data_IF_904933717858
#
_entry.id   IF_904933717858
#
_cell.length_a   1.000
_cell.length_b   1.000
_cell.length_c   1.000
_cell.angle_alpha   90.00
_cell.angle_beta   90.00
_cell.angle_gamma   90.00
#
_symmetry.space_group_name_H-M   'P 1'
#
loop_
_entity.id
_entity.type
_entity.pdbx_description
1 polymer ?
#
# COMPACT_ATOMS: atom_id res chain seq x y z
N UNK A 1 -47.48 0.21 -34.05
CA UNK A 1 -45.86 0.34 -35.28
C UNK A 1 -45.27 0.64 -34.59
N UNK A 2 -44.16 0.09 -34.29
CA UNK A 2 -42.58 0.29 -33.99
C UNK A 2 -42.24 1.17 -34.84
N UNK A 3 -41.73 2.71 -35.16
CA UNK A 3 -40.93 3.51 -35.61
C UNK A 3 -39.18 2.27 -36.09
N UNK A 4 -39.14 2.14 -36.92
CA UNK A 4 -37.45 1.48 -37.47
C UNK A 4 -36.63 3.21 -37.39
N UNK A 5 -35.64 2.50 -36.69
CA UNK A 5 -34.16 3.53 -36.67
C UNK A 5 -34.06 3.90 -37.95
N UNK A 6 -33.97 5.07 -38.26
CA UNK A 6 -33.22 5.69 -39.29
C UNK A 6 -31.65 5.08 -39.20
N UNK A 7 -31.25 5.04 -40.60
CA UNK A 7 -29.74 4.64 -40.98
C UNK A 7 -28.89 5.65 -40.55
N UNK A 8 -29.10 6.84 -40.61
CA UNK A 8 -28.81 7.91 -40.99
C UNK A 8 -28.32 8.64 -39.54
N UNK A 9 -29.74 8.10 -38.10
CA UNK A 9 -29.48 8.59 -36.98
C UNK A 9 -28.64 7.79 -36.48
N UNK A 10 -28.32 6.62 -37.18
CA UNK A 10 -26.93 5.89 -36.34
C UNK A 10 -26.08 6.11 -36.32
N UNK A 11 -25.51 6.84 -37.53
CA UNK A 11 -24.63 6.82 -38.22
C UNK A 11 -24.04 8.56 -37.34
N UNK A 12 -25.09 9.24 -37.34
CA UNK A 12 -24.47 10.51 -36.57
C UNK A 12 -23.80 10.71 -35.30
N UNK A 13 -25.00 9.82 -34.62
CA UNK A 13 -24.60 9.02 -33.43
C UNK A 13 -23.46 8.22 -33.18
N UNK A 14 -23.14 7.48 -33.69
CA UNK A 14 -21.76 6.79 -33.94
C UNK A 14 -20.57 7.81 -34.08
N UNK A 15 -20.59 9.02 -35.38
CA UNK A 15 -19.64 9.96 -35.57
C UNK A 15 -19.53 10.48 -34.37
N UNK A 16 -20.57 11.25 -33.45
CA UNK A 16 -20.30 12.04 -32.31
C UNK A 16 -19.90 11.25 -31.60
N UNK A 17 -20.41 10.22 -30.70
CA UNK A 17 -19.74 9.25 -29.76
C UNK A 17 -18.03 9.29 -29.93
N UNK A 18 -17.76 9.25 -31.60
CA UNK A 18 -16.10 9.30 -31.89
C UNK A 18 -15.18 10.39 -31.45
N UNK A 19 -16.34 11.61 -31.78
CA UNK A 19 -15.41 12.92 -31.28
C UNK A 19 -15.17 13.48 -30.21
N UNK A 20 -16.27 12.82 -29.46
CA UNK A 20 -16.26 12.94 -28.27
C UNK A 20 -15.30 12.35 -27.51
N UNK A 21 -15.31 10.62 -27.79
CA UNK A 21 -14.63 10.08 -27.30
C UNK A 21 -12.98 10.23 -27.22
N UNK A 22 -12.54 10.56 -28.69
CA UNK A 22 -11.31 11.28 -28.86
C UNK A 22 -11.14 12.64 -27.73
N UNK A 23 -11.68 13.15 -27.72
CA UNK A 23 -11.48 14.51 -26.83
C UNK A 23 -11.30 14.44 -25.46
N UNK A 24 -11.62 12.92 -24.98
CA UNK A 24 -11.79 12.41 -23.50
C UNK A 24 -10.67 11.72 -23.30
N UNK A 25 -10.21 10.78 -24.10
CA UNK A 25 -8.70 10.13 -23.65
C UNK A 25 -8.04 10.38 -22.97
N UNK A 26 -7.26 11.86 -23.80
CA UNK A 26 -6.04 12.28 -23.34
C UNK A 26 -6.07 13.01 -21.35
N UNK A 27 -7.12 13.52 -21.48
CA UNK A 27 -7.52 14.04 -19.75
C UNK A 27 -7.89 12.78 -18.87
N UNK A 28 -8.49 11.94 -19.89
CA UNK A 28 -9.00 10.71 -18.88
C UNK A 28 -7.99 9.78 -18.29
N UNK A 29 -6.16 9.96 -19.04
CA UNK A 29 -5.32 8.98 -18.79
C UNK A 29 -4.49 10.03 -17.21
N UNK A 30 -4.75 11.47 -17.36
CA UNK A 30 -4.26 12.41 -16.20
C UNK A 30 -4.60 12.10 -15.22
N UNK A 31 -5.71 11.83 -15.01
CA UNK A 31 -6.76 12.22 -13.96
C UNK A 31 -6.65 10.91 -13.11
N UNK A 32 -6.53 9.53 -14.29
CA UNK A 32 -6.12 8.42 -13.56
C UNK A 32 -4.75 8.37 -13.18
N UNK A 33 -3.83 8.67 -13.67
CA UNK A 33 -2.51 8.89 -12.66
C UNK A 33 -2.37 10.05 -11.42
N UNK A 34 -2.76 11.06 -11.45
CA UNK A 34 -3.28 11.78 -10.60
C UNK A 34 -3.71 10.88 -9.45
N UNK A 35 -4.91 10.58 -9.61
CA UNK A 35 -5.88 9.62 -8.85
C UNK A 35 -5.02 8.60 -8.06
N UNK A 36 -4.05 7.80 -8.98
CA UNK A 36 -3.15 6.66 -8.29
C UNK A 36 -1.90 7.49 -7.70
N UNK A 37 -1.63 8.27 -7.84
CA UNK A 37 -0.68 9.17 -7.15
C UNK A 37 -0.99 9.76 -5.78
N UNK A 38 -2.74 10.09 -5.75
CA UNK A 38 -3.49 10.54 -4.33
C UNK A 38 -3.89 9.51 -3.75
N UNK A 39 -4.07 8.19 -4.06
CA UNK A 39 -3.91 7.37 -3.32
C UNK A 39 -3.10 6.82 -2.42
N UNK A 40 -1.82 6.61 -3.29
CA UNK A 40 -0.39 6.62 -2.61
C UNK A 40 -0.15 7.43 -1.60
N UNK A 41 0.15 8.65 -1.86
CA UNK A 41 0.09 9.70 -0.64
C UNK A 41 -0.37 9.35 0.26
N UNK A 42 -1.96 9.20 0.16
CA UNK A 42 -3.30 9.06 1.18
C UNK A 42 -2.73 7.97 2.45
N UNK A 43 -2.31 6.57 1.26
CA UNK A 43 -1.95 4.87 2.53
C UNK A 43 -0.61 5.17 3.34
N UNK A 44 0.07 6.14 2.76
CA UNK A 44 2.06 6.51 3.46
C UNK A 44 1.27 7.41 4.39
N UNK A 45 0.90 8.43 4.40
CA UNK A 45 0.25 9.55 5.04
C UNK A 45 -0.65 8.33 6.29
N UNK A 46 -1.26 7.63 6.11
CA UNK A 46 -2.02 6.93 7.62
C UNK A 46 -0.71 5.76 7.42
N UNK A 47 0.06 5.50 7.30
CA UNK A 47 1.39 4.65 7.49
C UNK A 47 2.11 5.38 8.52
N UNK A 48 2.76 6.95 8.11
CA UNK A 48 3.00 7.96 8.96
C UNK A 48 2.74 7.83 10.37
N UNK A 49 1.48 8.05 9.89
CA UNK A 49 0.74 8.02 11.64
C UNK A 49 0.48 6.68 12.09
N UNK A 50 0.43 5.72 11.95
CA UNK A 50 0.74 4.22 12.05
C UNK A 50 1.61 3.75 13.12
N UNK A 51 3.02 4.63 12.78
CA UNK A 51 4.17 4.08 13.00
C UNK A 51 4.67 5.45 14.49
N UNK A 52 3.93 6.63 14.42
CA UNK A 52 4.20 7.20 15.77
C UNK A 52 3.32 7.07 16.57
N UNK A 53 2.48 6.77 16.23
CA UNK A 53 0.97 5.74 17.48
C UNK A 53 1.77 4.26 17.81
N UNK A 54 2.35 3.86 17.13
CA UNK A 54 2.92 2.44 17.70
C UNK A 54 4.16 3.13 18.49
N UNK A 55 4.70 3.90 18.24
CA UNK A 55 6.34 4.19 19.01
C UNK A 55 5.56 5.13 19.97
N UNK A 56 4.60 5.52 20.20
CA UNK A 56 3.81 6.06 21.82
C UNK A 56 3.30 4.67 22.38
N UNK A 57 2.98 4.00 21.97
CA UNK A 57 2.64 2.84 22.65
C UNK A 57 3.51 2.05 23.29
N UNK A 58 4.72 2.18 22.09
CA UNK A 58 6.03 1.50 22.88
C UNK A 58 6.75 2.23 24.27
N UNK A 59 6.95 3.90 23.92
CA UNK A 59 7.43 4.18 24.90
C UNK A 59 6.39 3.70 26.10
N UNK A 60 4.95 3.90 26.36
CA UNK A 60 4.15 4.08 27.21
C UNK A 60 4.08 2.76 28.29
N UNK A 61 4.11 1.41 27.21
CA UNK A 61 4.26 0.11 27.55
C UNK A 61 5.50 -0.54 28.28
N UNK A 62 6.61 0.32 27.30
CA UNK A 62 8.23 -0.28 27.82
C UNK A 62 8.11 -2.23 27.51
N UNK A 63 7.71 -2.31 26.97
CA UNK A 63 7.47 -3.72 25.88
C UNK A 63 7.03 -4.16 24.73
N UNK A 64 7.40 -5.35 24.14
CA UNK A 64 6.67 -5.70 22.62
C UNK A 64 5.23 -5.85 23.01
N UNK A 65 4.26 -5.94 22.46
CA UNK A 65 3.00 -5.80 22.58
C UNK A 65 2.42 -6.48 21.11
N UNK A 66 1.02 -7.13 21.30
CA UNK A 66 0.37 -7.41 20.19
C UNK A 66 -1.09 -6.54 20.12
N UNK A 67 -1.46 -6.69 19.03
CA UNK A 67 -2.48 -5.79 18.53
C UNK A 67 -3.37 -7.06 17.11
N UNK A 68 -4.94 -6.26 17.36
CA UNK A 68 -5.69 -7.01 16.04
C UNK A 68 -5.38 -6.82 15.23
N UNK A 69 -5.71 -7.54 13.94
CA UNK A 69 -5.84 -7.21 12.28
C UNK A 69 -7.23 -7.69 12.19
N UNK A 70 -8.24 -7.03 11.65
CA UNK A 70 -9.04 -7.61 10.89
C UNK A 70 -9.22 -7.65 9.58
N UNK A 71 -9.32 -8.78 8.52
CA UNK A 71 -8.94 -9.06 7.51
C UNK A 71 -10.96 -8.20 6.62
N UNK A 72 -10.60 -8.12 5.84
CA UNK A 72 -11.90 -7.83 4.81
C UNK A 72 -12.99 -8.75 4.85
N UNK A 73 -12.75 -9.75 5.15
CA UNK A 73 -13.73 -11.01 5.35
C UNK A 73 -14.39 -10.55 7.03
N UNK A 74 -13.58 -9.85 7.48
CA UNK A 74 -14.50 -9.76 9.01
C UNK A 74 -13.45 -10.56 9.85
N UNK A 75 -12.11 -11.62 9.36
CA UNK A 75 -11.73 -12.51 10.58
C UNK A 75 -10.33 -11.61 10.78
N UNK A 76 -10.05 -12.14 12.20
CA UNK A 76 -8.97 -11.34 13.21
C UNK A 76 -8.19 -12.08 13.59
N UNK A 77 -7.18 -11.43 13.62
CA UNK A 77 -5.93 -11.83 13.81
C UNK A 77 -4.82 -11.53 14.62
N UNK A 78 -4.43 -11.80 15.25
CA UNK A 78 -3.55 -11.52 16.19
C UNK A 78 -2.42 -11.40 16.06
N UNK A 79 -1.54 -9.72 15.78
CA UNK A 79 0.06 -9.92 15.33
C UNK A 79 0.92 -9.17 16.46
N UNK A 80 2.12 -9.79 16.73
CA UNK A 80 3.02 -9.29 17.65
C UNK A 80 3.69 -8.03 16.97
N UNK A 81 3.86 -7.02 17.42
CA UNK A 81 5.35 -6.12 16.77
C UNK A 81 5.89 -6.00 17.93
N UNK A 82 7.12 -6.05 16.54
CA UNK A 82 8.97 -5.97 17.14
C UNK A 82 8.99 -4.43 16.71
N UNK A 83 9.46 -3.65 18.16
CA UNK A 83 10.57 -2.52 18.15
C UNK A 83 12.06 -2.59 18.37
N UNK A 84 12.31 -2.12 17.47
CA UNK A 84 13.69 -1.41 17.55
C UNK A 84 14.43 -0.83 19.16
N UNK A 85 15.96 -0.86 19.48
CA UNK A 85 16.08 -0.15 20.46
C UNK A 85 15.70 1.35 20.19
N UNK A 86 15.15 1.82 19.37
CA UNK A 86 14.86 3.47 19.16
C UNK A 86 13.28 3.27 19.37
N UNK A 87 12.59 2.34 19.50
CA UNK A 87 11.29 2.50 19.87
C UNK A 87 10.48 2.30 18.62
N UNK A 88 11.02 2.47 17.65
CA UNK A 88 10.21 2.52 16.17
C UNK A 88 10.15 0.78 15.97
N UNK A 89 8.71 1.22 15.03
CA UNK A 89 8.43 -0.58 14.94
C UNK A 89 9.44 -1.00 13.54
N UNK A 90 10.21 -2.45 13.71
CA UNK A 90 10.66 -3.45 13.01
C UNK A 90 10.07 -4.43 11.90
N UNK A 91 9.57 -5.06 12.99
CA UNK A 91 8.67 -6.62 12.18
C UNK A 91 7.05 -6.17 12.88
N UNK A 92 6.90 -7.12 12.38
CA UNK A 92 5.60 -7.54 12.51
C UNK A 92 5.30 -8.72 12.35
N UNK A 93 4.58 -9.79 13.42
CA UNK A 93 4.39 -10.99 13.44
C UNK A 93 3.44 -11.29 13.36
N UNK A 94 2.41 -12.03 12.64
CA UNK A 94 1.21 -12.32 12.98
C UNK A 94 1.11 -13.86 12.94
N UNK A 95 -0.03 -14.06 13.83
CA UNK A 95 -0.39 -15.19 14.07
C UNK A 95 -1.41 -15.33 13.41
N UNK A 96 -1.70 -16.88 12.84
CA UNK A 96 -3.20 -17.28 12.21
C UNK A 96 -3.81 -18.07 13.48
N UNK A 97 -4.94 -17.57 12.54
CA UNK A 97 -6.12 -18.01 14.12
C UNK A 97 -6.25 -19.54 13.90
N UNK A 98 -5.48 -20.51 14.97
CA UNK A 98 -5.75 -22.04 15.13
C UNK A 98 -4.41 -22.59 15.12
N UNK A 99 -3.01 -21.93 14.57
CA UNK A 99 -1.97 -22.27 14.54
C UNK A 99 -1.28 -22.12 16.29
N UNK A 100 -1.33 -23.23 16.76
CA UNK A 100 -0.67 -23.34 18.50
C UNK A 100 1.01 -23.76 17.90
N UNK A 101 1.86 -22.83 17.60
CA UNK A 101 3.41 -23.25 17.65
C UNK A 101 4.31 -23.20 19.01
N UNK A 102 4.97 -24.01 19.75
CA UNK A 102 5.54 -23.80 20.57
C UNK A 102 6.88 -23.00 20.54
N UNK A 103 6.68 -21.47 21.61
CA UNK A 103 7.73 -20.78 21.26
C UNK A 103 9.12 -20.36 20.03
N UNK A 104 8.90 -20.93 18.90
CA UNK A 104 9.54 -21.13 18.07
C UNK A 104 8.92 -20.60 16.77
N UNK A 105 8.48 -19.38 16.80
CA UNK A 105 7.66 -18.93 15.54
C UNK A 105 8.36 -19.17 13.64
N UNK A 106 8.05 -20.36 13.76
CA UNK A 106 7.97 -21.13 11.96
C UNK A 106 7.30 -21.43 11.68
N UNK A 107 6.03 -21.05 10.81
CA UNK A 107 5.79 -21.19 9.54
C UNK A 107 5.02 -19.98 9.02
N UNK A 108 6.15 -20.02 8.12
CA UNK A 108 6.05 -18.95 6.64
C UNK A 108 4.71 -19.85 6.21
N UNK A 109 3.75 -18.54 6.14
CA UNK A 109 2.49 -18.74 4.50
C UNK A 109 2.75 -17.47 4.10
N UNK A 110 4.17 -16.66 3.81
CA UNK A 110 4.17 -15.19 2.63
C UNK A 110 3.63 -14.13 3.79
N UNK A 111 3.71 -14.44 4.67
CA UNK A 111 3.03 -12.55 5.54
C UNK A 111 3.93 -12.28 7.08
N UNK A 112 5.02 -13.04 7.15
CA UNK A 112 6.30 -13.11 7.63
C UNK A 112 7.37 -12.03 7.02
N UNK A 113 7.21 -11.11 5.73
CA UNK A 113 7.75 -10.30 5.41
C UNK A 113 6.94 -8.76 5.26
N UNK A 114 6.12 -8.54 6.33
CA UNK A 114 5.23 -7.81 6.43
C UNK A 114 5.94 -7.02 7.60
N UNK A 115 6.98 -5.90 7.40
CA UNK A 115 7.47 -5.02 8.38
C UNK A 115 6.73 -3.88 8.61
N UNK A 116 6.88 -2.54 9.62
CA UNK A 116 5.76 -2.53 10.11
C UNK A 116 4.74 -1.57 9.38
N UNK A 117 4.97 -1.13 7.89
CA UNK A 117 4.11 -0.39 7.26
C UNK A 117 2.72 -1.49 6.75
N UNK A 118 2.85 -2.72 6.95
CA UNK A 118 1.52 -3.28 6.70
C UNK A 118 0.79 -3.74 8.12
N UNK A 119 0.93 -2.72 8.88
CA UNK A 119 -0.24 -2.46 10.02
C UNK A 119 -1.14 -0.92 9.71
N UNK A 120 -0.42 -0.88 8.72
CA UNK A 120 -1.48 0.58 8.77
C UNK A 120 -1.95 0.88 6.65
N UNK A 121 -2.16 -0.53 6.08
CA UNK A 121 -2.41 -0.45 5.06
C UNK A 121 -3.46 -2.19 4.95
N UNK A 122 -4.78 -1.78 4.51
CA UNK A 122 -5.58 -2.91 4.36
C UNK A 122 -5.43 -4.03 3.94
N UNK A 123 -5.73 -5.06 4.25
CA UNK A 123 -4.86 -6.66 4.03
C UNK A 123 -4.73 -6.52 2.21
N UNK A 124 -6.20 -5.88 1.55
CA UNK A 124 -6.29 -6.16 -0.03
C UNK A 124 -5.08 -5.09 -0.53
N UNK A 125 -5.03 -3.92 -0.34
CA UNK A 125 -4.26 -3.33 -0.86
C UNK A 125 -2.86 -3.43 -0.28
N UNK A 126 -2.63 -3.99 0.40
CA UNK A 126 -1.15 -4.55 0.59
C UNK A 126 -0.46 -5.52 -0.22
N UNK A 127 -1.53 -6.03 -1.40
CA UNK A 127 -0.52 -6.90 -2.52
C UNK A 127 -0.47 -6.08 -3.40
N UNK A 128 -0.66 -4.84 -3.62
CA UNK A 128 -0.01 -3.75 -4.56
C UNK A 128 1.48 -2.83 -4.38
N UNK A 129 1.53 -3.31 -2.66
CA UNK A 129 3.02 -2.70 -2.32
C UNK A 129 4.24 -3.72 -2.17
N UNK A 130 4.88 -3.36 -2.96
CA UNK A 130 5.75 -4.50 -3.09
C UNK A 130 6.88 -3.57 -1.74
N UNK A 131 8.15 -4.50 -1.49
CA UNK A 131 9.07 -4.50 -0.62
C UNK A 131 10.42 -4.66 -0.84
N UNK A 132 11.15 -3.94 -0.50
CA UNK A 132 12.94 -4.40 -1.08
C UNK A 132 13.83 -3.64 0.20
N UNK A 133 14.69 -4.69 0.21
CA UNK A 133 15.87 -4.25 1.11
C UNK A 133 16.81 -3.55 0.27
N UNK A 134 17.61 -2.44 0.97
CA UNK A 134 18.92 -1.59 0.31
C UNK A 134 19.58 -2.26 -0.10
N UNK A 135 20.37 -3.66 0.29
CA UNK A 135 21.12 -4.66 -0.27
C UNK A 135 20.35 -5.68 -0.58
N UNK A 136 19.13 -5.95 -0.96
CA UNK A 136 18.47 -6.92 -1.48
C UNK A 136 18.37 -7.95 -0.31
N UNK A 137 18.85 -7.62 1.06
CA UNK A 137 18.54 -8.44 2.52
C UNK A 137 17.02 -7.78 2.89
N UNK A 138 16.17 -8.53 3.40
CA UNK A 138 15.29 -7.94 4.15
C UNK A 138 15.95 -7.56 5.86
N UNK A 139 16.76 -7.45 5.83
CA UNK A 139 17.45 -7.38 7.49
C UNK A 139 17.48 -5.88 8.20
N UNK A 140 17.38 -5.88 9.57
CA UNK A 140 16.68 -5.03 10.27
C UNK A 140 17.77 -3.47 9.69
N UNK A 141 16.86 -2.43 9.10
CA UNK A 141 17.37 -1.28 9.09
C UNK A 141 16.90 -0.76 7.74
N UNK A 142 16.56 0.59 6.86
CA UNK A 142 16.31 0.78 5.76
C UNK A 142 15.63 0.26 5.06
N UNK A 143 14.02 0.54 4.46
CA UNK A 143 13.22 -0.58 3.97
C UNK A 143 12.64 0.21 2.84
N UNK A 144 12.77 -0.37 1.66
CA UNK A 144 12.13 0.42 -0.05
C UNK A 144 10.60 -0.27 0.11
N UNK A 145 9.74 0.54 -0.32
CA UNK A 145 8.56 0.39 -0.15
C UNK A 145 8.24 1.32 -1.52
N UNK A 146 7.62 -0.06 -3.04
CA UNK A 146 6.97 0.82 -4.27
C UNK A 146 5.56 0.02 -3.87
N UNK A 147 4.80 1.32 -4.79
CA UNK A 147 3.56 1.03 -4.30
C UNK A 147 3.05 1.34 -5.84
N UNK A 148 1.65 1.43 -6.12
CA UNK A 148 0.84 1.04 -7.49
C UNK A 148 1.06 2.33 -8.63
N UNK A 149 1.13 3.81 -7.31
CA UNK A 149 1.57 4.60 -8.34
C UNK A 149 3.47 4.84 -9.21
N UNK A 150 4.00 4.45 -8.24
CA UNK A 150 5.78 4.14 -8.00
C UNK A 150 5.98 3.03 -9.16
N UNK A 151 4.60 2.06 -9.55
CA UNK A 151 5.18 1.37 -10.81
C UNK A 151 4.75 1.15 -12.07
N UNK A 152 3.55 2.07 -12.11
CA UNK A 152 2.47 2.11 -13.29
C UNK A 152 3.01 3.80 -13.87
N UNK A 153 3.14 4.57 -13.06
CA UNK A 153 3.38 6.25 -13.73
C UNK A 153 4.43 6.68 -14.18
N UNK A 154 4.57 6.44 -15.72
CA UNK A 154 6.05 6.78 -16.62
C UNK A 154 6.06 8.20 -16.54
N UNK A 155 5.46 9.30 -16.12
CA UNK A 155 5.56 10.39 -16.46
C UNK A 155 6.78 11.25 -15.29
N UNK A 156 7.69 11.41 -15.99
CA UNK A 156 9.31 11.76 -15.25
C UNK A 156 8.73 13.33 -14.50
N UNK A 157 7.71 14.39 -14.89
CA UNK A 157 7.21 15.22 -14.62
C UNK A 157 6.44 14.48 -12.81
N UNK A 158 5.97 13.95 -12.77
CA UNK A 158 4.96 13.58 -11.62
C UNK A 158 6.38 13.35 -10.26
N UNK A 159 5.67 13.94 -9.31
CA UNK A 159 5.85 13.64 -7.89
C UNK A 159 6.68 12.17 -7.81
N UNK A 160 5.53 11.17 -7.82
CA UNK A 160 5.43 9.97 -7.74
C UNK A 160 6.04 9.25 -8.96
N UNK A 161 6.79 8.23 -9.82
CA UNK A 161 6.80 7.79 -11.03
C UNK A 161 7.79 6.32 -10.87
N UNK A 162 7.50 5.69 -11.93
CA UNK A 162 8.67 4.49 -12.22
C UNK A 162 9.90 4.60 -11.82
N UNK A 163 10.28 3.88 -10.55
CA UNK A 163 12.00 3.79 -10.05
C UNK A 163 11.91 4.72 -8.64
N UNK A 164 10.83 5.65 -8.65
CA UNK A 164 11.31 6.26 -6.98
C UNK A 164 10.16 5.38 -6.04
N UNK A 165 10.78 5.34 -4.90
CA UNK A 165 10.44 4.42 -3.75
C UNK A 165 10.02 5.09 -2.56
N UNK A 166 9.27 4.76 -1.33
CA UNK A 166 9.07 5.21 -0.13
C UNK A 166 10.20 4.52 1.05
N UNK A 167 11.42 5.18 1.46
CA UNK A 167 12.44 4.92 2.11
C UNK A 167 11.74 5.32 3.52
N UNK A 168 11.32 3.99 4.39
CA UNK A 168 11.32 4.08 5.96
C UNK A 168 12.80 3.52 6.72
N UNK A 169 12.91 4.37 7.21
CA UNK A 169 14.12 4.43 8.32
C UNK A 169 13.11 4.36 9.61
N UNK A 170 13.58 2.54 10.23
CA UNK A 170 13.53 2.33 11.56
C UNK A 170 14.26 2.78 12.77
N UNK A 171 15.06 3.47 12.17
CA UNK A 171 16.55 4.12 13.34
C UNK A 171 15.45 5.51 13.88
N UNK A 172 15.04 6.24 13.10
CA UNK A 172 14.27 7.20 13.49
C UNK A 172 12.51 7.45 12.97
N UNK A 173 12.01 6.38 12.69
CA UNK A 173 10.64 6.52 12.37
C UNK A 173 10.32 7.13 11.14
N UNK A 174 11.16 7.76 10.23
CA UNK A 174 10.63 8.36 9.31
C UNK A 174 10.27 8.13 7.71
N UNK A 175 9.34 8.06 6.81
CA UNK A 175 9.10 7.68 5.57
C UNK A 175 9.54 8.72 4.32
N UNK A 176 10.49 8.73 3.61
CA UNK A 176 10.91 9.50 2.83
C UNK A 176 10.40 9.30 1.20
N UNK A 177 10.35 10.19 0.62
CA UNK A 177 10.11 9.64 -1.17
C UNK A 177 11.61 10.25 -1.71
N UNK A 178 12.14 8.64 -2.26
CA UNK A 178 13.58 8.59 -3.37
C UNK A 178 13.45 8.30 -4.48
#
# INVERSE_FOLDING_TARGET
MRRAFSMIELVFVIVILGILAMTAIPRFASIQDDALISNEKTTIGVARQGVVMLHGKRVTRGENFSITLTDKNGTDYTARVYFTSKLYPETLDVETPGVTTDNNFTTSTSRGDRKAFALVVEPEGLSDWNRSGVDGSLSAGKMYYTGPASNVVTDTGAEIYIGKYWEYNNTNGKLILR
#
